data_IF_887487114762
#
_entry.id   IF_887487114762
#
_cell.length_a   1.000
_cell.length_b   1.000
_cell.length_c   1.000
_cell.angle_alpha   90.00
_cell.angle_beta   90.00
_cell.angle_gamma   90.00
#
_symmetry.space_group_name_H-M   'P 1'
#
loop_
_entity.id
_entity.type
_entity.pdbx_description
1 polymer ?
#
# COMPACT_ATOMS: atom_id res chain seq x y z
N UNK A 1 30.74 10.27 -4.84
CA UNK A 1 29.60 10.59 -4.30
C UNK A 1 28.55 9.27 -3.98
N UNK A 2 28.59 9.09 -2.82
CA UNK A 2 27.73 7.54 -2.60
C UNK A 2 26.12 7.79 -3.64
N UNK A 3 26.13 6.17 -4.04
CA UNK A 3 25.01 6.33 -4.83
C UNK A 3 24.37 5.18 -3.93
N UNK A 4 23.20 4.76 -4.18
CA UNK A 4 22.18 3.95 -3.02
C UNK A 4 22.33 2.69 -4.43
N UNK A 5 22.73 1.66 -3.58
CA UNK A 5 23.19 0.48 -3.72
C UNK A 5 22.36 -0.58 -3.14
N UNK A 6 22.26 -1.74 -3.90
CA UNK A 6 21.33 -3.08 -2.94
C UNK A 6 22.48 -3.82 -1.26
N UNK A 7 21.58 -3.64 -0.45
CA UNK A 7 21.75 -3.71 1.57
C UNK A 7 21.95 -2.55 1.91
N UNK A 8 22.36 -1.23 0.81
CA UNK A 8 22.42 0.12 1.48
C UNK A 8 21.52 0.31 2.52
N UNK A 9 21.34 0.93 3.20
CA UNK A 9 20.70 1.39 4.52
C UNK A 9 20.67 3.16 3.89
N UNK A 10 19.43 3.49 3.66
CA UNK A 10 18.95 4.64 2.79
C UNK A 10 17.54 5.38 3.91
N UNK A 11 18.26 6.35 3.89
CA UNK A 11 16.82 8.03 4.45
C UNK A 11 15.74 7.95 3.56
N UNK A 12 14.45 8.29 3.17
CA UNK A 12 14.23 9.05 2.09
C UNK A 12 12.90 9.89 2.40
N UNK A 13 12.64 10.81 2.30
CA UNK A 13 11.37 11.50 1.85
C UNK A 13 11.19 10.97 0.57
N UNK A 14 9.50 10.67 0.79
CA UNK A 14 8.21 9.80 -0.31
C UNK A 14 7.19 10.82 -0.31
N UNK A 15 6.66 11.25 -1.28
CA UNK A 15 5.06 11.22 -1.55
C UNK A 15 4.22 10.11 -2.67
N UNK A 16 3.53 9.31 -2.10
CA UNK A 16 2.69 8.88 -2.50
C UNK A 16 1.27 9.43 -3.42
N UNK A 17 1.37 9.13 -4.58
CA UNK A 17 0.11 9.73 -5.55
C UNK A 17 -0.86 8.73 -6.21
N UNK A 18 -1.69 8.66 -6.58
CA UNK A 18 -2.78 7.93 -7.53
C UNK A 18 -2.23 8.66 -8.66
N UNK A 19 -2.77 7.77 -9.63
CA UNK A 19 -2.72 8.30 -11.14
C UNK A 19 -3.56 9.41 -11.66
N UNK A 20 -4.26 9.64 -10.72
CA UNK A 20 -5.43 10.51 -10.71
C UNK A 20 -4.61 12.01 -10.14
N UNK A 21 -3.89 11.83 -9.48
CA UNK A 21 -2.64 13.12 -8.42
C UNK A 21 -3.75 12.97 -7.34
N UNK A 22 -4.55 12.47 -6.80
CA UNK A 22 -4.66 12.45 -5.82
C UNK A 22 -3.68 12.03 -4.52
N UNK A 23 -3.07 12.43 -3.58
CA UNK A 23 -1.90 12.39 -2.35
C UNK A 23 -3.01 11.41 -1.82
N UNK A 24 -2.17 9.97 -0.96
CA UNK A 24 -2.64 9.05 -0.86
C UNK A 24 -1.92 9.09 0.80
N UNK A 25 -0.71 9.03 0.69
CA UNK A 25 0.34 9.44 1.53
C UNK A 25 1.50 10.13 1.54
N UNK A 26 2.13 10.88 2.79
CA UNK A 26 3.64 11.73 2.01
C UNK A 26 4.15 11.23 3.88
N UNK A 27 5.79 11.47 3.66
CA UNK A 27 6.43 11.38 4.32
C UNK A 27 7.27 12.87 4.59
N UNK A 28 7.12 14.32 3.68
CA UNK A 28 7.37 15.16 3.79
C UNK A 28 6.92 15.87 4.63
N UNK A 29 5.51 15.33 5.60
CA UNK A 29 5.22 16.20 7.04
C UNK A 29 5.74 15.37 8.22
N UNK A 30 6.41 14.16 8.12
CA UNK A 30 6.95 13.42 9.14
C UNK A 30 8.40 13.59 9.31
N UNK A 31 9.66 12.59 9.96
CA UNK A 31 10.92 11.84 9.71
C UNK A 31 10.83 11.55 8.59
N UNK A 32 12.27 11.69 7.82
CA UNK A 32 12.27 10.87 6.74
C UNK A 32 12.57 9.24 7.69
N UNK A 33 11.52 8.09 6.39
CA UNK A 33 11.93 7.01 6.69
C UNK A 33 13.20 6.65 6.58
N UNK A 34 13.51 5.31 6.73
CA UNK A 34 14.65 4.51 6.81
C UNK A 34 14.56 3.26 6.50
N UNK A 35 15.15 2.67 5.36
CA UNK A 35 14.69 1.20 5.35
C UNK A 35 16.45 0.83 4.53
N UNK A 36 16.46 -0.58 4.43
CA UNK A 36 17.76 -1.28 3.65
C UNK A 36 16.81 -1.68 2.42
N UNK A 37 17.77 -1.15 1.58
CA UNK A 37 17.41 -1.84 -0.03
C UNK A 37 17.76 -2.85 -0.03
N UNK A 38 16.33 -4.21 -0.77
CA UNK A 38 16.53 -5.79 -0.84
C UNK A 38 16.27 -6.40 0.49
N UNK A 39 15.64 -5.45 1.34
CA UNK A 39 15.05 -6.25 2.89
C UNK A 39 13.72 -6.77 2.64
N UNK A 40 13.48 -6.15 1.59
CA UNK A 40 11.57 -6.64 1.58
C UNK A 40 11.14 -5.67 2.25
N UNK A 41 11.65 -4.92 2.93
CA UNK A 41 10.41 -4.17 4.05
C UNK A 41 9.56 -2.75 3.02
N UNK A 42 9.85 -2.28 1.86
CA UNK A 42 9.22 -1.64 1.23
C UNK A 42 8.81 -2.25 -0.51
N UNK A 43 8.16 -1.57 -1.12
CA UNK A 43 7.83 -2.62 -2.59
C UNK A 43 8.68 -2.31 -3.73
N UNK A 44 8.89 -3.11 -4.13
CA UNK A 44 10.03 -3.59 -4.90
C UNK A 44 10.15 -2.46 -6.27
N UNK A 45 8.97 -2.52 -6.49
CA UNK A 45 9.49 -1.07 -7.34
C UNK A 45 9.62 0.57 -6.73
N UNK A 46 9.90 0.81 -5.67
CA UNK A 46 10.45 1.42 -4.70
C UNK A 46 11.56 1.52 -4.98
N UNK A 47 12.18 0.41 -4.37
CA UNK A 47 13.42 -0.30 -4.46
C UNK A 47 14.56 -0.06 -5.56
N UNK A 48 14.08 -0.60 -6.65
CA UNK A 48 14.84 -0.54 -7.98
C UNK A 48 14.75 1.18 -8.32
N UNK A 49 13.65 2.07 -8.18
CA UNK A 49 13.72 3.01 -8.89
C UNK A 49 14.24 3.94 -7.86
N UNK A 50 14.99 3.78 -6.87
CA UNK A 50 16.09 4.46 -5.47
C UNK A 50 17.51 4.00 -6.32
N UNK A 51 17.80 3.09 -6.80
CA UNK A 51 19.03 2.52 -7.08
C UNK A 51 19.42 3.65 -7.92
N UNK A 52 21.20 3.71 -7.70
CA UNK A 52 21.89 4.82 -8.80
C UNK A 52 21.47 6.30 -8.13
N UNK A 53 20.41 6.60 -7.24
CA UNK A 53 20.13 7.41 -6.83
C UNK A 53 21.01 8.61 -5.94
N UNK A 54 21.31 9.78 -5.57
CA UNK A 54 22.82 10.25 -4.57
C UNK A 54 21.75 10.78 -3.38
N UNK A 55 22.49 11.17 -2.36
CA UNK A 55 21.96 12.38 -1.28
C UNK A 55 21.63 13.52 -2.31
N UNK A 56 20.43 13.75 -1.58
CA UNK A 56 20.05 15.05 -2.20
C UNK A 56 19.15 15.09 -3.48
N UNK A 57 19.18 13.85 -4.01
CA UNK A 57 18.16 13.68 -5.47
C UNK A 57 17.01 13.45 -5.19
N UNK A 58 16.65 13.89 -6.06
CA UNK A 58 14.66 13.50 -6.42
C UNK A 58 14.07 13.37 -7.48
N UNK A 59 13.72 12.38 -7.16
CA UNK A 59 12.88 11.71 -8.41
C UNK A 59 11.56 11.25 -8.63
N UNK A 60 10.70 11.20 -9.60
CA UNK A 60 9.13 10.70 -9.84
C UNK A 60 9.59 9.44 -9.94
N UNK A 61 8.57 7.90 -9.60
CA UNK A 61 9.12 6.80 -9.55
C UNK A 61 7.71 6.21 -10.61
N UNK A 62 7.59 5.74 -10.69
CA UNK A 62 6.09 5.09 -11.51
C UNK A 62 6.12 3.68 -11.57
N UNK A 63 5.13 3.31 -10.62
CA UNK A 63 5.61 2.06 -10.17
C UNK A 63 4.26 1.19 -10.24
N UNK A 64 3.93 0.72 -11.26
CA UNK A 64 2.78 -0.60 -12.01
C UNK A 64 2.30 -1.32 -10.74
N UNK A 65 0.44 -1.82 -10.51
CA UNK A 65 0.18 -2.36 -9.28
C UNK A 65 0.99 -3.37 -9.12
N UNK A 66 1.59 -4.54 -9.95
CA UNK A 66 2.30 -5.59 -10.09
C UNK A 66 4.24 -5.56 -8.88
N UNK A 67 4.34 -4.20 -8.83
CA UNK A 67 5.40 -4.27 -8.34
C UNK A 67 5.18 -3.21 -7.12
N UNK A 68 4.08 -2.63 -7.00
CA UNK A 68 3.84 -2.09 -5.85
C UNK A 68 2.89 -3.05 -4.70
N UNK A 69 1.44 -2.70 -4.49
CA UNK A 69 0.41 -4.01 -3.57
C UNK A 69 0.31 -5.01 -4.27
N UNK A 70 0.91 -5.57 -5.48
CA UNK A 70 0.24 -6.07 -6.43
C UNK A 70 -1.10 -6.04 -6.87
N UNK A 71 -1.21 -7.44 -7.96
CA UNK A 71 -2.94 -7.17 -8.40
C UNK A 71 -4.10 -7.38 -7.38
N UNK A 72 -5.29 -7.07 -7.44
CA UNK A 72 -6.49 -7.29 -6.83
C UNK A 72 -6.37 -8.64 -6.78
N UNK A 73 -6.25 -9.91 -5.93
CA UNK A 73 -6.22 -11.55 -5.63
C UNK A 73 -8.05 -11.74 -5.67
N UNK A 74 -8.43 -12.04 -6.38
CA UNK A 74 -9.73 -12.14 -6.74
C UNK A 74 -10.29 -13.84 -5.29
N UNK A 75 -9.01 -14.62 -4.97
CA UNK A 75 -9.08 -15.55 -3.93
C UNK A 75 -9.57 -14.36 -2.71
N UNK A 76 -8.98 -13.05 -2.23
CA UNK A 76 -9.37 -12.67 -1.35
C UNK A 76 -10.49 -11.95 -1.27
N UNK A 77 -11.72 -12.32 -2.27
CA UNK A 77 -13.07 -11.70 -1.84
C UNK A 77 -13.91 -12.88 -1.28
N UNK A 78 -14.46 -12.64 -0.21
CA UNK A 78 -15.20 -13.79 0.48
C UNK A 78 -16.40 -12.86 0.28
N UNK A 79 -17.22 -13.99 0.10
CA UNK A 79 -18.47 -14.14 0.33
C UNK A 79 -19.12 -14.57 2.30
N UNK A 80 -19.78 -13.37 2.08
CA UNK A 80 -20.04 -13.04 3.87
C UNK A 80 -21.54 -13.57 4.22
N UNK A 81 -22.12 -14.25 4.95
CA UNK A 81 -23.31 -14.17 5.00
C UNK A 81 -24.42 -12.66 5.67
N UNK A 82 -24.82 -11.94 5.58
CA UNK A 82 -25.07 -10.71 6.53
C UNK A 82 -25.90 -11.80 8.02
N UNK A 83 -25.91 -12.56 7.52
CA UNK A 83 -26.43 -13.52 9.39
C UNK A 83 -24.74 -13.01 10.06
N UNK A 84 -23.98 -13.18 9.81
CA UNK A 84 -22.48 -12.99 10.45
C UNK A 84 -22.53 -11.34 10.88
N UNK A 85 -22.84 -10.81 10.10
CA UNK A 85 -22.37 -9.07 10.35
C UNK A 85 -23.39 -8.60 11.77
N UNK A 86 -23.09 -7.79 12.67
CA UNK A 86 -24.21 -7.11 13.28
C UNK A 86 -24.95 -6.67 13.37
N UNK A 87 -26.04 -7.37 13.65
CA UNK A 87 -27.22 -6.47 13.24
C UNK A 87 -27.92 -4.87 13.29
N UNK A 88 -26.39 -3.84 13.84
CA UNK A 88 -26.00 -2.99 14.11
C UNK A 88 -25.67 -2.14 12.52
N UNK A 89 -24.98 -3.42 11.59
CA UNK A 89 -24.70 -2.76 10.67
C UNK A 89 -25.32 -2.65 9.31
N UNK A 90 -25.83 -2.17 8.46
CA UNK A 90 -26.22 -2.23 7.47
C UNK A 90 -25.66 -2.39 6.10
N UNK A 91 -24.92 -3.20 5.69
CA UNK A 91 -23.75 -3.34 4.57
C UNK A 91 -23.91 -2.43 3.05
N UNK A 92 -23.12 -1.85 2.76
CA UNK A 92 -23.34 -0.65 1.65
C UNK A 92 -22.03 -1.10 0.84
N UNK A 93 -22.13 -1.04 -0.73
CA UNK A 93 -21.03 -1.50 -1.32
C UNK A 93 -19.97 -0.35 -1.24
N UNK A 94 -18.99 -0.48 -0.83
CA UNK A 94 -17.78 0.80 -0.89
C UNK A 94 -17.38 0.91 0.85
N UNK A 95 -18.26 -0.20 1.63
CA UNK A 95 -18.23 0.56 2.98
C UNK A 95 -16.97 -0.26 3.65
N UNK A 96 -15.91 0.28 4.69
CA UNK A 96 -15.18 -0.09 5.54
C UNK A 96 -15.10 -0.81 6.30
N UNK A 97 -15.59 -2.39 6.49
CA UNK A 97 -15.44 -3.40 7.35
C UNK A 97 -14.29 -3.53 8.19
N UNK A 98 -13.97 -3.65 9.90
CA UNK A 98 -12.71 -4.33 10.33
C UNK A 98 -13.25 -5.79 10.85
N UNK A 99 -12.76 -6.60 10.22
CA UNK A 99 -12.98 -7.76 10.98
C UNK A 99 -11.71 -8.92 11.60
N UNK A 100 -12.06 -8.98 13.06
CA UNK A 100 -11.26 -9.68 13.83
C UNK A 100 -10.85 -11.05 13.63
N UNK A 101 -9.28 -11.20 13.42
CA UNK A 101 -9.22 -12.61 12.70
C UNK A 101 -8.93 -13.34 14.18
N UNK A 102 -8.67 -14.79 14.49
CA UNK A 102 -8.36 -15.57 15.36
C UNK A 102 -7.13 -15.68 16.05
N UNK A 103 -6.38 -14.75 15.50
CA UNK A 103 -5.28 -14.23 16.93
C UNK A 103 -5.20 -12.99 17.15
N UNK A 104 -6.39 -12.84 16.97
CA UNK A 104 -6.42 -10.88 17.83
C UNK A 104 -6.40 -10.12 16.73
N UNK A 105 -5.71 -10.22 15.74
CA UNK A 105 -5.42 -8.68 15.13
C UNK A 105 -6.75 -8.49 14.37
N UNK A 106 -6.85 -7.10 13.94
CA UNK A 106 -7.62 -6.06 13.17
C UNK A 106 -7.25 -6.71 12.13
N UNK A 107 -7.95 -7.16 10.58
CA UNK A 107 -7.68 -6.38 9.68
C UNK A 107 -9.06 -5.69 8.62
N UNK A 108 -8.74 -5.15 8.11
CA UNK A 108 -9.77 -4.02 7.57
C UNK A 108 -9.96 -4.28 5.90
N UNK A 109 -11.02 -4.52 5.61
CA UNK A 109 -12.01 -5.25 4.36
C UNK A 109 -12.91 -4.18 3.81
N UNK A 110 -13.38 -4.24 2.75
CA UNK A 110 -14.60 -3.53 2.06
C UNK A 110 -15.01 -4.10 1.55
N UNK A 111 -16.49 -3.66 1.42
CA UNK A 111 -17.78 -4.11 0.82
C UNK A 111 -17.52 -4.41 -0.67
N UNK A 112 -17.28 -5.23 -1.20
CA UNK A 112 -17.02 -4.87 -3.03
C UNK A 112 -18.64 -5.18 -3.68
N UNK A 113 -19.76 -6.17 -3.08
CA UNK A 113 -20.93 -6.24 -3.69
C UNK A 113 -21.75 -6.67 -2.08
N UNK A 114 -22.82 -6.11 -2.62
CA UNK A 114 -23.85 -6.31 -1.50
C UNK A 114 -24.99 -7.18 -2.11
N UNK A 115 -25.27 -8.36 -1.98
CA UNK A 115 -26.62 -9.27 -2.58
C UNK A 115 -27.61 -9.20 -1.66
N UNK A 116 -29.12 -10.31 -1.84
CA UNK A 116 -30.09 -10.37 -1.37
C UNK A 116 -29.82 -10.83 0.25
N UNK A 117 -28.65 -11.99 0.61
CA UNK A 117 -28.93 -12.45 1.53
C UNK A 117 -27.06 -12.75 2.07
N UNK A 118 -26.10 -12.30 0.92
CA UNK A 118 -24.70 -12.14 1.85
C UNK A 118 -24.17 -11.12 0.73
N UNK A 119 -22.97 -10.77 1.46
CA UNK A 119 -21.71 -9.58 0.94
C UNK A 119 -20.83 -10.07 0.42
N UNK A 120 -20.07 -9.79 -0.68
CA UNK A 120 -18.57 -9.93 -0.67
C UNK A 120 -18.09 -8.92 -0.38
N UNK A 121 -16.77 -9.16 0.48
CA UNK A 121 -15.92 -8.86 1.12
C UNK A 121 -14.53 -8.63 0.44
N UNK A 122 -14.23 -7.54 -0.20
CA UNK A 122 -12.50 -7.51 -0.26
C UNK A 122 -11.59 -7.60 1.02
N UNK A 123 -10.65 -8.11 0.74
CA UNK A 123 -9.88 -8.20 1.70
C UNK A 123 -8.80 -8.03 1.51
N UNK A 124 -8.42 -7.13 -0.02
CA UNK A 124 -7.18 -6.73 -0.60
C UNK A 124 -6.82 -5.81 0.04
N UNK A 125 -5.46 -4.93 -0.15
CA UNK A 125 -4.89 -3.71 0.41
C UNK A 125 -5.93 -3.23 -0.55
N UNK A 126 -6.13 -1.68 0.00
CA UNK A 126 -6.64 -0.60 -0.58
C UNK A 126 -6.33 -0.21 -1.65
N UNK A 127 -5.14 -0.07 -2.01
CA UNK A 127 -3.80 0.37 -3.31
C UNK A 127 -3.45 -0.83 -3.95
N UNK A 128 -4.37 -1.82 -3.73
CA UNK A 128 -4.22 -3.53 -4.44
C UNK A 128 -4.43 -3.04 -5.79
N UNK A 129 -4.66 -3.40 -7.00
CA UNK A 129 -4.66 -3.25 -8.81
C UNK A 129 -4.60 -1.60 -8.70
N UNK A 130 -4.06 -0.69 -7.98
CA UNK A 130 -3.57 0.49 -8.66
C UNK A 130 -2.25 1.20 -8.79
N UNK A 131 -1.79 1.42 -10.15
CA UNK A 131 -0.45 2.19 -10.62
C UNK A 131 -0.03 2.81 -9.79
N UNK A 132 0.81 3.19 -8.94
CA UNK A 132 0.75 4.28 -7.59
C UNK A 132 2.29 4.94 -8.37
N UNK A 133 2.75 6.25 -8.07
CA UNK A 133 3.46 7.30 -8.29
C UNK A 133 3.87 7.52 -6.74
N UNK A 134 5.49 7.65 -6.54
CA UNK A 134 6.19 7.97 -5.60
C UNK A 134 7.09 8.97 -6.21
N UNK A 135 7.16 10.44 -5.20
CA UNK A 135 7.83 11.19 -5.52
C UNK A 135 9.01 10.96 -4.18
N UNK A 136 10.01 10.80 -4.65
CA UNK A 136 10.99 10.11 -3.83
C UNK A 136 12.44 11.63 -3.80
N UNK A 137 13.16 11.44 -2.35
CA UNK A 137 14.10 11.91 -2.21
C UNK A 137 14.87 11.69 -1.47
N UNK A 138 16.45 11.10 -2.19
CA UNK A 138 17.12 10.60 -0.74
C UNK A 138 17.68 11.70 0.41
N UNK A 139 17.63 11.36 1.46
CA UNK A 139 18.30 12.16 2.48
C UNK A 139 19.47 11.97 3.03
N UNK A 140 19.79 10.27 3.04
CA UNK A 140 21.07 10.04 3.37
C UNK A 140 21.02 8.63 2.86
N UNK A 141 22.40 8.02 2.87
CA UNK A 141 22.53 6.79 2.82
C UNK A 141 24.03 6.08 3.85
N UNK A 142 23.89 5.02 4.11
CA UNK A 142 24.39 4.38 5.16
C UNK A 142 25.06 3.80 4.62
#
# INVERSE_FOLDING_TARGET
MSQVKENDTVKIHYTGKLQDGQVFDSSLERDPIEFTIGGGQIIPGLEKGLIDMKVNDKKTIEIPQAEAYGDVQKELFQEVPKEQLPQEITPEVGMGLVAKNPDGSERQLRVAEVKDDSIVIDANHPLAGKDLIFDVEVVEIK
#
